data_IF_448055260890
#
_entry.id   IF_448055260890
#
_cell.length_a   1.000
_cell.length_b   1.000
_cell.length_c   1.000
_cell.angle_alpha   90.00
_cell.angle_beta   90.00
_cell.angle_gamma   90.00
#
_symmetry.space_group_name_H-M   'P 1'
#
loop_
_entity.id
_entity.type
_entity.pdbx_description
1 polymer ?
#
# COMPACT_ATOMS: atom_id res chain seq x y z
N UNK A 1 -1.67 0.39 12.38
CA UNK A 1 -1.34 -0.56 12.71
C UNK A 1 -0.69 -1.89 11.71
N UNK A 2 -0.21 -1.95 10.50
CA UNK A 2 0.18 -3.12 9.90
C UNK A 2 1.50 -3.12 10.25
N UNK A 3 2.28 -2.06 10.16
CA UNK A 3 3.90 -2.31 10.80
C UNK A 3 4.22 -2.72 11.44
N UNK A 4 3.12 -3.02 13.08
CA UNK A 4 3.67 -3.36 13.99
C UNK A 4 2.92 -4.66 14.00
N UNK A 5 2.91 -5.27 12.99
CA UNK A 5 2.54 -6.58 12.58
C UNK A 5 3.27 -7.69 12.80
N UNK A 6 3.44 -8.92 13.92
CA UNK A 6 4.65 -9.58 13.96
C UNK A 6 4.77 -10.29 12.64
N UNK A 7 3.51 -10.78 12.13
CA UNK A 7 3.83 -11.62 10.31
C UNK A 7 4.11 -10.79 9.64
N UNK A 8 3.62 -9.52 9.48
CA UNK A 8 4.05 -8.58 8.53
C UNK A 8 5.43 -8.19 8.53
N UNK A 9 6.20 -8.18 9.79
CA UNK A 9 7.85 -8.10 10.18
C UNK A 9 8.56 -9.11 9.86
N UNK A 10 8.19 -10.49 9.76
CA UNK A 10 8.78 -11.53 9.91
C UNK A 10 8.41 -12.38 8.25
N UNK A 11 7.25 -11.75 7.34
CA UNK A 11 7.23 -12.14 6.13
C UNK A 11 8.32 -11.39 5.16
N UNK A 12 8.33 -10.16 6.00
CA UNK A 12 8.82 -8.60 5.18
C UNK A 12 10.47 -8.73 5.18
N UNK A 13 10.96 -8.91 6.56
CA UNK A 13 12.24 -8.89 7.44
C UNK A 13 12.28 -6.91 7.30
N UNK A 14 12.94 -6.71 8.40
CA UNK A 14 13.05 -5.28 8.95
C UNK A 14 14.54 -4.97 8.61
N UNK A 15 14.60 -3.69 8.43
CA UNK A 15 13.71 -2.35 8.62
C UNK A 15 12.69 -2.46 7.16
N UNK A 16 11.47 -1.82 7.72
CA UNK A 16 10.58 -2.21 6.46
C UNK A 16 10.40 -0.03 5.99
N UNK A 17 10.64 -0.05 4.75
CA UNK A 17 10.28 1.18 4.28
C UNK A 17 8.70 1.25 3.39
N UNK A 18 8.11 2.13 3.51
CA UNK A 18 6.87 2.73 2.80
C UNK A 18 6.87 3.58 1.85
N UNK A 19 6.52 2.78 0.63
CA UNK A 19 6.37 3.63 -0.86
C UNK A 19 5.20 4.53 -1.11
N UNK A 20 4.81 5.27 -1.73
CA UNK A 20 3.45 5.54 -1.98
C UNK A 20 3.69 4.98 -3.76
N UNK A 21 4.74 4.89 -4.27
CA UNK A 21 4.54 4.63 -6.03
C UNK A 21 5.52 3.20 -5.94
N UNK A 22 5.03 2.06 -6.86
CA UNK A 22 5.94 1.01 -6.64
C UNK A 22 7.14 1.55 -7.56
N UNK A 23 8.52 1.29 -6.68
CA UNK A 23 9.79 1.74 -7.27
C UNK A 23 10.59 0.22 -7.74
N UNK A 24 10.27 -0.11 -8.89
CA UNK A 24 10.89 -1.11 -9.70
C UNK A 24 11.98 -0.72 -10.45
N UNK A 25 13.53 -0.72 -10.02
CA UNK A 25 14.53 -0.05 -10.04
C UNK A 25 14.38 1.54 -9.91
N UNK A 26 15.01 1.92 -11.59
CA UNK A 26 14.93 3.85 -11.03
C UNK A 26 13.43 4.04 -11.74
N UNK A 27 12.59 3.12 -12.11
CA UNK A 27 11.16 3.42 -12.63
C UNK A 27 10.46 3.90 -11.14
N UNK A 28 9.57 4.92 -11.35
CA UNK A 28 8.74 5.68 -10.10
C UNK A 28 7.00 5.60 -11.32
N UNK A 29 6.56 4.27 -10.78
CA UNK A 29 5.05 4.14 -11.66
C UNK A 29 4.20 5.07 -10.67
N UNK A 30 3.23 6.05 -11.36
CA UNK A 30 2.49 7.25 -10.90
C UNK A 30 1.28 6.09 -10.39
N UNK A 31 0.84 6.57 -9.06
CA UNK A 31 -0.11 6.11 -8.50
C UNK A 31 -1.42 6.16 -9.38
N UNK A 32 -2.01 5.01 -9.20
CA UNK A 32 -3.74 4.60 -9.89
C UNK A 32 -4.26 5.47 -8.59
N UNK A 33 -4.70 6.83 -8.41
CA UNK A 33 -5.70 7.05 -7.53
C UNK A 33 -7.40 6.73 -7.83
N UNK A 34 -7.88 5.61 -8.05
CA UNK A 34 -9.26 5.26 -7.93
C UNK A 34 -10.03 6.27 -7.02
N UNK A 35 -10.98 6.80 -8.04
CA UNK A 35 -12.45 7.36 -7.22
C UNK A 35 -13.18 6.68 -7.63
N UNK A 36 -14.06 6.27 -6.66
CA UNK A 36 -14.91 5.53 -6.96
C UNK A 36 -16.62 5.89 -5.94
N UNK A 37 -17.43 6.08 -6.65
CA UNK A 37 -18.90 6.29 -6.08
C UNK A 37 -19.83 5.01 -6.25
N UNK A 38 -19.78 4.58 -4.90
CA UNK A 38 -20.70 3.16 -4.79
C UNK A 38 -22.47 3.35 -5.13
N UNK A 39 -22.90 2.66 -5.03
CA UNK A 39 -24.24 2.45 -5.96
C UNK A 39 -24.88 3.41 -4.77
N UNK A 40 -24.75 3.88 -3.37
CA UNK A 40 -25.32 4.88 -2.40
C UNK A 40 -25.15 6.26 -2.63
N UNK A 41 -24.06 6.77 -4.07
CA UNK A 41 -22.80 7.81 -4.13
C UNK A 41 -22.54 7.95 -2.97
N UNK A 42 -21.90 7.28 -2.00
CA UNK A 42 -20.91 7.27 -1.44
C UNK A 42 -19.40 7.47 -1.96
N UNK A 43 -18.73 8.21 -1.66
CA UNK A 43 -17.48 8.67 -1.79
C UNK A 43 -16.62 7.70 -1.45
N UNK A 44 -15.91 6.27 -2.11
CA UNK A 44 -15.03 5.62 -1.59
C UNK A 44 -13.58 5.77 -2.65
N UNK A 45 -12.68 6.02 -1.57
CA UNK A 45 -11.07 6.19 -1.67
C UNK A 45 -10.19 4.84 -1.94
N UNK A 46 -9.76 4.24 -3.07
CA UNK A 46 -9.00 3.12 -3.31
C UNK A 46 -7.35 3.64 -2.89
N UNK A 47 -6.59 3.99 -2.10
CA UNK A 47 -4.82 3.89 -1.74
C UNK A 47 -4.45 2.98 -1.53
N UNK A 48 -3.31 2.49 -2.09
CA UNK A 48 -2.28 1.06 -2.39
C UNK A 48 -0.77 1.96 -2.06
N UNK A 49 0.05 0.95 -0.36
CA UNK A 49 1.29 1.39 -0.46
C UNK A 49 1.61 0.14 -0.70
N UNK A 50 3.19 0.40 -0.64
CA UNK A 50 4.49 -0.51 -1.11
C UNK A 50 5.31 -0.64 -0.32
N UNK A 51 5.07 -1.95 0.50
CA UNK A 51 6.23 -1.99 1.56
C UNK A 51 7.17 -2.67 1.10
N UNK A 52 8.45 -1.91 1.26
CA UNK A 52 9.87 -2.99 1.26
C UNK A 52 10.73 -3.60 2.59
N UNK A 53 11.13 -4.85 2.15
CA UNK A 53 11.55 -5.06 3.92
C UNK A 53 13.07 -5.60 2.94
N UNK A 54 13.83 -5.94 4.06
CA UNK A 54 14.88 -6.81 3.70
C UNK A 54 14.73 -7.67 2.76
N UNK A 55 13.43 -8.70 3.15
CA UNK A 55 13.71 -9.38 1.99
C UNK A 55 12.46 -9.87 0.93
N UNK A 56 11.67 -9.04 1.42
CA UNK A 56 10.80 -9.48 0.80
C UNK A 56 9.88 -7.84 0.05
N UNK A 57 8.91 -7.48 -0.93
CA UNK A 57 8.23 -6.59 -1.05
C UNK A 57 6.84 -6.85 -1.03
N UNK A 58 5.72 -6.02 -0.48
CA UNK A 58 4.47 -6.32 -0.48
C UNK A 58 4.06 -4.99 -0.46
N UNK A 59 2.41 -5.14 -0.78
CA UNK A 59 1.15 -3.81 -1.24
C UNK A 59 0.30 -3.97 0.03
N UNK A 60 -0.23 -2.73 0.29
CA UNK A 60 -0.96 -2.85 1.23
C UNK A 60 -1.85 -1.80 0.34
N UNK A 61 -3.07 -2.65 0.47
CA UNK A 61 -4.87 -1.60 -0.01
C UNK A 61 -5.14 -1.05 1.30
N UNK A 62 -5.68 0.22 1.05
CA UNK A 62 -6.54 0.74 2.02
C UNK A 62 -7.53 1.48 1.27
N UNK A 63 -9.00 0.90 1.90
CA UNK A 63 -10.33 1.38 1.11
C UNK A 63 -10.74 2.70 2.22
N UNK A 64 -10.83 3.42 1.32
CA UNK A 64 -11.17 4.62 2.61
C UNK A 64 -13.07 4.64 1.95
N UNK A 65 -14.16 4.95 2.64
CA UNK A 65 -15.42 5.50 2.68
C UNK A 65 -15.43 6.41 3.26
N UNK A 66 -16.15 7.74 2.61
CA UNK A 66 -16.75 8.52 3.68
C UNK A 66 -18.32 8.00 3.50
#
# INVERSE_FOLDING_TARGET
MCLANTDVQDALGTPIMVHTTPQIGSMRISNVRAKMFDEKGHRSMALSFYLTGKERTGVVGVKVQK
#
